data_IF_337744334175
#
_entry.id   IF_337744334175
#
_cell.length_a   1.000
_cell.length_b   1.000
_cell.length_c   1.000
_cell.angle_alpha   90.00
_cell.angle_beta   90.00
_cell.angle_gamma   90.00
#
_symmetry.space_group_name_H-M   'P 1'
#
loop_
_entity.id
_entity.type
_entity.pdbx_description
1 polymer ?
#
# COMPACT_ATOMS: atom_id res chain seq x y z
N UNK A 1 6.44 4.72 -18.20
CA UNK A 1 7.32 5.29 -19.30
C UNK A 1 6.54 6.82 -19.01
N UNK A 2 5.05 6.97 -18.66
CA UNK A 2 4.28 8.25 -18.07
C UNK A 2 5.26 9.40 -17.08
N UNK A 3 5.41 8.90 -15.97
CA UNK A 3 5.81 9.36 -15.17
C UNK A 3 7.29 10.38 -15.53
N UNK A 4 8.21 9.64 -16.14
CA UNK A 4 9.76 10.10 -16.75
C UNK A 4 9.22 11.19 -17.48
N UNK A 5 7.75 11.07 -18.51
CA UNK A 5 7.50 11.97 -19.40
C UNK A 5 7.06 13.22 -19.47
N UNK A 6 5.79 13.15 -18.88
CA UNK A 6 4.70 14.03 -18.00
C UNK A 6 5.60 14.96 -16.64
N UNK A 7 6.04 14.15 -16.18
CA UNK A 7 6.23 14.58 -14.56
C UNK A 7 8.07 15.66 -14.50
N UNK A 8 8.89 14.46 -14.96
CA UNK A 8 10.14 14.97 -15.08
C UNK A 8 11.14 15.62 -16.25
N UNK A 9 10.56 15.03 -17.50
CA UNK A 9 10.40 15.81 -18.95
C UNK A 9 9.50 16.76 -18.88
N UNK A 10 8.23 17.44 -18.41
CA UNK A 10 7.47 18.15 -18.41
C UNK A 10 6.83 17.80 -20.47
N UNK A 11 7.05 16.74 -20.88
CA UNK A 11 6.62 16.24 -22.61
C UNK A 11 7.09 17.08 -23.33
N UNK A 12 8.93 18.10 -22.60
CA UNK A 12 9.80 18.67 -23.61
C UNK A 12 10.19 17.64 -24.86
N UNK A 13 10.08 17.46 -26.15
CA UNK A 13 10.31 17.00 -26.94
C UNK A 13 11.90 16.79 -27.08
N UNK A 14 12.83 17.50 -26.83
CA UNK A 14 14.47 17.63 -27.11
C UNK A 14 15.40 18.46 -25.74
N UNK A 15 16.03 17.70 -24.82
CA UNK A 15 16.69 17.97 -24.23
C UNK A 15 18.70 17.52 -24.47
N UNK A 16 19.12 19.01 -24.68
CA UNK A 16 21.21 18.54 -25.05
C UNK A 16 21.23 17.54 -23.51
N UNK A 17 22.48 16.79 -23.87
CA UNK A 17 22.96 15.69 -23.24
C UNK A 17 23.35 16.60 -21.86
N UNK A 18 23.84 18.20 -21.55
CA UNK A 18 23.90 17.59 -20.06
C UNK A 18 23.02 18.28 -19.42
N UNK A 19 21.37 19.24 -20.10
CA UNK A 19 20.34 19.42 -19.34
C UNK A 19 19.70 17.87 -19.22
N UNK A 20 19.53 17.31 -19.98
CA UNK A 20 18.98 15.94 -19.65
C UNK A 20 20.08 15.17 -18.42
N UNK A 21 20.85 15.33 -18.63
CA UNK A 21 21.81 14.97 -16.88
C UNK A 21 21.21 15.99 -15.56
N UNK A 22 21.72 17.09 -15.79
CA UNK A 22 20.64 17.61 -14.73
C UNK A 22 19.18 17.66 -14.47
N UNK A 23 18.39 17.31 -15.26
CA UNK A 23 17.10 17.18 -15.05
C UNK A 23 16.77 15.57 -14.22
N UNK A 24 17.80 14.98 -14.75
CA UNK A 24 18.05 13.63 -14.07
C UNK A 24 18.51 13.43 -12.53
N UNK A 25 19.78 14.32 -12.72
CA UNK A 25 19.85 14.34 -11.15
C UNK A 25 19.61 15.22 -9.79
N UNK A 26 18.54 16.01 -10.25
CA UNK A 26 18.18 16.99 -9.48
C UNK A 26 16.34 16.91 -9.33
N UNK A 27 15.32 16.97 -10.45
CA UNK A 27 13.98 16.64 -10.81
C UNK A 27 13.56 15.26 -9.98
N UNK A 28 14.56 14.63 -10.99
CA UNK A 28 13.93 13.15 -11.01
C UNK A 28 14.14 12.63 -8.87
N UNK A 29 15.05 12.78 -8.44
CA UNK A 29 15.62 12.95 -6.80
C UNK A 29 14.31 13.65 -6.38
N UNK A 30 14.17 14.81 -6.34
CA UNK A 30 12.83 15.81 -6.24
C UNK A 30 11.87 15.05 -5.96
N UNK A 31 11.38 14.65 -6.73
CA UNK A 31 10.31 13.76 -7.34
C UNK A 31 10.24 12.52 -6.86
N UNK A 32 10.89 11.90 -6.35
CA UNK A 32 10.79 10.82 -5.29
C UNK A 32 10.89 10.93 -4.03
N UNK A 33 11.69 12.05 -3.56
CA UNK A 33 11.69 12.42 -1.86
C UNK A 33 9.93 12.96 -2.09
N UNK A 34 9.67 13.62 -2.63
CA UNK A 34 8.32 14.00 -2.66
C UNK A 34 7.08 12.84 -2.51
N UNK A 35 7.29 12.13 -3.11
CA UNK A 35 6.71 10.86 -2.98
C UNK A 35 7.18 9.90 -1.79
N UNK A 36 7.96 9.56 -1.32
CA UNK A 36 8.65 9.21 -0.17
C UNK A 36 7.64 9.74 1.38
N UNK A 37 8.01 11.17 1.11
CA UNK A 37 6.95 12.33 1.92
C UNK A 37 5.23 12.35 1.86
N UNK A 38 4.83 11.59 0.36
CA UNK A 38 3.31 11.49 0.37
C UNK A 38 2.84 10.28 0.48
N UNK A 39 3.98 9.29 0.87
CA UNK A 39 3.43 8.18 1.36
C UNK A 39 4.04 8.09 3.03
N UNK A 40 4.86 8.61 3.63
CA UNK A 40 5.28 8.73 4.88
C UNK A 40 3.91 9.22 5.63
N UNK A 41 3.21 10.70 4.92
CA UNK A 41 1.99 10.74 5.75
C UNK A 41 0.79 10.77 5.45
N UNK A 42 0.99 9.63 4.80
CA UNK A 42 -0.38 8.50 4.49
C UNK A 42 -1.17 9.47 3.20
N UNK A 43 -0.54 10.61 2.54
CA UNK A 43 -1.53 10.84 1.40
C UNK A 43 -1.47 10.34 0.36
N UNK A 44 -0.84 9.36 0.11
CA UNK A 44 -0.69 8.65 -1.46
C UNK A 44 -1.50 7.42 -0.60
N UNK A 45 -2.00 6.89 0.65
CA UNK A 45 -2.57 5.76 1.02
C UNK A 45 -4.07 6.08 0.24
N UNK A 46 -4.95 6.99 0.29
CA UNK A 46 -6.30 6.99 -0.49
C UNK A 46 -6.00 6.25 -1.70
N UNK A 47 -5.21 6.80 -2.53
CA UNK A 47 -5.28 6.88 -3.84
C UNK A 47 -4.91 5.32 -3.86
N UNK A 48 -3.44 4.78 -3.84
CA UNK A 48 -3.24 3.73 -3.92
C UNK A 48 -4.09 2.39 -3.07
N UNK A 49 -4.97 2.88 -2.11
CA UNK A 49 -5.96 1.76 -1.88
C UNK A 49 -6.90 1.89 -2.44
N UNK A 50 -7.22 2.60 -3.36
CA UNK A 50 -8.49 3.20 -4.53
C UNK A 50 -8.60 2.36 -5.15
N UNK A 51 -6.79 1.58 -6.14
CA UNK A 51 -6.54 0.91 -6.87
C UNK A 51 -7.09 -0.55 -6.44
N UNK A 52 -6.97 -0.92 -5.47
CA UNK A 52 -7.06 -2.58 -4.72
C UNK A 52 -8.65 -2.35 -4.11
N UNK A 53 -8.97 -1.85 -3.52
CA UNK A 53 -10.07 -1.48 -3.04
C UNK A 53 -10.99 -1.28 -4.17
N UNK A 54 -11.77 -2.43 -4.49
CA UNK A 54 -12.67 -2.88 -6.06
C UNK A 54 -13.45 -1.18 -5.45
N UNK A 55 -14.19 -0.70 -6.53
CA UNK A 55 -14.88 0.19 -6.16
C UNK A 55 -16.37 0.04 -6.42
N UNK A 56 -16.39 -1.44 -5.88
CA UNK A 56 -17.97 -1.96 -5.53
C UNK A 56 -17.47 -3.23 -4.85
N UNK A 57 -17.79 -3.03 -3.89
CA UNK A 57 -17.64 -3.86 -2.75
C UNK A 57 -18.53 -5.13 -2.93
N UNK A 58 -17.75 -6.35 -3.51
CA UNK A 58 -18.71 -7.44 -3.77
C UNK A 58 -18.18 -9.01 -3.04
N UNK A 59 -17.25 -8.57 -2.12
CA UNK A 59 -16.87 -9.96 -1.11
C UNK A 59 -17.47 -9.03 0.10
N UNK A 60 -18.57 -9.75 0.25
CA UNK A 60 -18.98 -9.29 1.63
C UNK A 60 -18.60 -10.32 2.62
N UNK A 61 -18.85 -9.66 3.86
CA UNK A 61 -17.80 -10.58 4.79
C UNK A 61 -18.41 -11.80 5.25
N UNK A 62 -20.16 -12.46 4.56
CA UNK A 62 -20.36 -13.59 4.74
C UNK A 62 -19.27 -14.30 3.91
N UNK A 63 -18.44 -14.43 2.96
CA UNK A 63 -17.66 -14.70 1.83
C UNK A 63 -16.89 -15.11 2.61
N UNK A 64 -16.01 -14.55 3.48
CA UNK A 64 -14.73 -14.76 4.42
C UNK A 64 -14.99 -15.48 5.67
N UNK A 65 -14.14 -16.61 5.56
CA UNK A 65 -13.84 -17.39 6.23
C UNK A 65 -12.77 -17.68 6.91
N UNK A 66 -12.28 -17.51 8.33
CA UNK A 66 -11.19 -17.36 8.69
C UNK A 66 -10.91 -19.05 9.37
N UNK A 67 -10.07 -19.29 9.40
CA UNK A 67 -9.39 -20.47 9.30
C UNK A 67 -8.39 -20.67 10.72
N UNK A 68 -7.56 -19.36 10.24
CA UNK A 68 -6.80 -19.59 11.58
C UNK A 68 -6.12 -17.89 11.89
N UNK A 69 -5.43 -17.87 12.51
CA UNK A 69 -5.00 -16.07 12.99
C UNK A 69 -4.21 -15.87 11.66
N UNK A 70 -4.84 -14.74 11.00
CA UNK A 70 -4.39 -14.34 10.23
C UNK A 70 -4.66 -15.37 8.53
N UNK A 71 -4.85 -16.02 8.48
CA UNK A 71 -5.39 -17.04 7.51
C UNK A 71 -7.24 -17.13 7.48
N UNK A 72 -6.93 -16.70 5.78
CA UNK A 72 -8.58 -16.63 5.13
C UNK A 72 -8.73 -17.24 4.34
N UNK A 73 -10.04 -17.99 4.24
CA UNK A 73 -10.75 -18.05 2.81
C UNK A 73 -11.52 -17.42 2.07
N UNK A 74 -11.40 -17.29 0.97
CA UNK A 74 -11.99 -15.58 0.61
C UNK A 74 -13.05 -16.32 -0.68
N UNK A 75 -14.22 -16.66 -0.98
CA UNK A 75 -14.91 -16.76 -2.23
C UNK A 75 -15.12 -16.36 -3.10
N UNK A 76 -14.40 -16.41 -4.15
CA UNK A 76 -14.62 -15.59 -5.30
C UNK A 76 -15.78 -15.93 -6.27
N UNK A 77 -16.06 -15.58 -6.97
CA UNK A 77 -17.20 -15.60 -8.58
C UNK A 77 -17.48 -17.06 -8.61
N UNK A 78 -16.17 -17.39 -8.69
CA UNK A 78 -16.19 -18.64 -9.98
C UNK A 78 -15.11 -19.97 -8.42
N UNK A 79 -14.54 -19.92 -7.80
CA UNK A 79 -13.05 -20.29 -6.70
C UNK A 79 -13.10 -19.62 -5.52
N UNK A 80 -13.08 -20.50 -4.54
CA UNK A 80 -12.36 -20.37 -3.42
C UNK A 80 -10.79 -19.85 -2.84
N UNK A 81 -10.28 -18.99 -2.71
CA UNK A 81 -8.70 -18.48 -2.81
C UNK A 81 -8.64 -18.54 -1.50
N UNK A 82 -7.25 -18.87 -0.40
CA UNK A 82 -6.92 -19.03 0.26
C UNK A 82 -5.91 -17.35 0.43
N UNK A 83 -6.11 -16.82 1.54
CA UNK A 83 -5.48 -15.44 1.76
C UNK A 83 -4.82 -15.50 2.95
N UNK A 84 -3.25 -15.58 2.95
CA UNK A 84 -2.31 -15.63 4.22
C UNK A 84 -2.21 -14.30 4.58
N UNK A 85 -2.35 -13.84 5.36
CA UNK A 85 -1.98 -12.25 5.72
C UNK A 85 -1.08 -11.81 6.55
N UNK A 86 -0.35 -13.08 7.25
CA UNK A 86 1.20 -12.86 7.60
C UNK A 86 1.66 -12.81 6.44
N UNK A 87 1.82 -13.54 5.41
CA UNK A 87 2.90 -13.98 4.15
C UNK A 87 2.49 -12.97 3.46
N UNK A 88 1.28 -12.14 3.45
CA UNK A 88 0.50 -11.12 2.86
C UNK A 88 0.26 -11.79 1.27
N UNK A 89 0.12 -12.83 0.88
CA UNK A 89 0.07 -14.20 0.28
C UNK A 89 -1.35 -14.16 -0.20
N UNK A 90 -1.82 -14.65 -1.77
CA UNK A 90 -3.12 -15.27 -1.65
C UNK A 90 -2.80 -15.86 -2.83
N UNK A 91 -3.74 -17.55 -3.13
CA UNK A 91 -3.75 -17.98 -4.06
C UNK A 91 -4.72 -18.01 -5.25
N UNK A 92 -4.70 -16.74 -5.61
CA UNK A 92 -5.22 -15.87 -6.96
C UNK A 92 -4.25 -15.50 -8.10
N UNK A 93 -4.67 -15.71 -9.16
CA UNK A 93 -3.20 -15.16 -10.02
C UNK A 93 -2.42 -13.41 -9.76
N UNK A 94 -3.57 -12.79 -9.20
CA UNK A 94 -2.26 -11.38 -8.76
C UNK A 94 -2.03 -11.62 -7.38
N UNK A 95 -2.74 -12.43 -6.48
CA UNK A 95 -1.68 -12.12 -5.36
C UNK A 95 -0.63 -13.43 -5.02
N UNK A 96 -0.41 -14.56 -5.76
CA UNK A 96 0.61 -15.14 -5.62
C UNK A 96 1.84 -15.03 -6.15
N UNK A 97 2.05 -14.24 -6.21
CA UNK A 97 3.51 -13.06 -6.50
C UNK A 97 3.59 -11.93 -5.21
N UNK A 98 3.11 -12.30 -4.30
CA UNK A 98 2.89 -11.16 -3.18
C UNK A 98 2.04 -9.89 -3.34
N UNK A 99 1.74 -9.81 -4.53
CA UNK A 99 1.37 -8.50 -5.06
C UNK A 99 -0.29 -8.25 -4.35
N UNK A 100 -0.70 -6.65 -4.33
CA UNK A 100 -2.20 -6.34 -3.53
C UNK A 100 -2.94 -7.20 -4.43
N UNK A 101 -4.27 -7.62 -3.79
CA UNK A 101 -5.22 -8.40 -4.48
C UNK A 101 -6.39 -7.91 -3.97
N UNK A 102 -7.68 -8.79 -4.56
CA UNK A 102 -8.83 -7.69 -4.07
C UNK A 102 -9.34 -8.41 -2.67
N UNK A 103 -8.52 -9.86 -2.61
CA UNK A 103 -8.78 -10.68 -1.50
C UNK A 103 -8.69 -9.93 -0.10
N UNK A 104 -7.29 -9.97 -0.13
CA UNK A 104 -6.73 -9.42 0.61
C UNK A 104 -7.22 -7.82 1.00
N UNK A 105 -7.66 -7.31 0.13
CA UNK A 105 -7.88 -5.96 0.22
C UNK A 105 -9.35 -5.70 1.02
N UNK A 106 -10.33 -7.12 0.70
CA UNK A 106 -11.30 -7.23 1.12
C UNK A 106 -11.26 -8.33 3.21
N UNK A 107 -10.12 -8.87 2.92
CA UNK A 107 -9.99 -9.39 4.44
C UNK A 107 -9.86 -7.89 5.13
N UNK A 108 -8.55 -7.05 4.83
CA UNK A 108 -8.27 -5.79 5.37
C UNK A 108 -9.33 -4.69 5.80
N UNK A 109 -10.54 -4.68 4.65
CA UNK A 109 -11.75 -3.97 5.08
C UNK A 109 -12.82 -4.59 6.27
N UNK A 110 -12.76 -6.02 6.26
CA UNK A 110 -13.66 -6.20 7.14
C UNK A 110 -13.45 -6.97 8.79
N UNK A 111 -12.14 -7.45 8.55
CA UNK A 111 -11.68 -7.91 10.14
C UNK A 111 -10.40 -7.16 10.32
N UNK A 112 -9.77 -6.30 10.02
CA UNK A 112 -9.29 -4.98 10.25
C UNK A 112 -7.64 -5.39 10.29
N UNK A 113 -7.21 -6.37 9.73
CA UNK A 113 -6.10 -6.59 9.81
C UNK A 113 -5.12 -5.48 8.85
N UNK A 114 -3.83 -5.43 9.00
CA UNK A 114 -2.76 -4.55 8.68
C UNK A 114 -2.16 -5.37 7.92
N UNK A 115 -1.89 -4.86 6.14
CA UNK A 115 -1.37 -5.30 5.82
C UNK A 115 0.10 -4.71 4.75
N UNK A 116 1.29 -4.81 5.36
CA UNK A 116 2.88 -3.99 4.53
C UNK A 116 2.49 -3.89 2.92
N UNK A 117 1.54 -5.32 2.42
CA UNK A 117 1.93 -4.60 0.55
C UNK A 117 0.96 -3.81 0.39
N UNK A 118 0.58 -3.10 1.10
CA UNK A 118 -0.59 -1.84 0.43
C UNK A 118 0.18 -0.74 0.99
N UNK A 119 0.83 -0.53 1.89
CA UNK A 119 2.11 0.81 1.98
C UNK A 119 2.40 0.95 3.61
N UNK A 120 3.29 1.42 4.23
CA UNK A 120 4.11 1.88 5.62
C UNK A 120 2.56 2.19 6.60
N UNK A 121 2.15 1.08 7.06
CA UNK A 121 0.84 1.65 8.13
C UNK A 121 1.71 2.11 9.40
N UNK A 122 3.06 1.66 9.89
CA UNK A 122 3.14 1.47 11.18
C UNK A 122 3.69 3.17 11.57
N UNK A 123 3.56 4.17 12.52
CA UNK A 123 4.57 5.29 12.60
C UNK A 123 6.16 5.16 12.59
N UNK A 124 6.31 3.69 12.92
CA UNK A 124 7.92 3.57 12.81
C UNK A 124 8.48 3.50 11.47
N UNK A 125 7.34 2.36 10.58
CA UNK A 125 8.42 2.45 9.26
C UNK A 125 7.75 3.60 8.70
N UNK A 126 6.94 4.70 8.90
CA UNK A 126 7.35 6.00 8.16
C UNK A 126 7.97 7.01 8.35
N UNK A 127 8.38 6.70 10.11
CA UNK A 127 10.15 7.71 10.01
C UNK A 127 11.11 7.29 9.54
N UNK A 128 11.25 5.99 9.50
CA UNK A 128 12.15 5.35 8.50
C UNK A 128 12.48 5.58 6.86
N UNK A 129 11.04 5.76 6.22
CA UNK A 129 10.50 6.22 5.00
C UNK A 129 11.63 7.83 5.30
N UNK A 130 11.09 8.54 6.35
CA UNK A 130 11.19 10.02 6.31
C UNK A 130 12.93 10.20 6.60
N UNK A 131 13.62 9.27 6.50
CA UNK A 131 15.19 10.14 6.88
C UNK A 131 15.92 9.21 5.52
N UNK A 132 14.98 8.89 4.62
CA UNK A 132 15.55 8.89 3.00
C UNK A 132 15.07 9.91 1.92
N UNK A 133 15.08 11.35 2.96
CA UNK A 133 14.21 12.21 2.35
C UNK A 133 15.30 13.77 3.05
N UNK A 134 15.27 15.02 2.11
CA UNK A 134 16.16 16.27 2.62
C UNK A 134 14.72 16.50 3.78
N UNK A 135 13.81 15.86 3.77
CA UNK A 135 12.94 16.68 5.06
C UNK A 135 13.61 16.71 6.32
N UNK A 136 13.13 17.45 6.97
CA UNK A 136 13.33 17.63 8.81
C UNK A 136 12.67 16.21 9.38
N UNK A 137 13.81 15.64 10.41
CA UNK A 137 12.96 14.86 11.17
C UNK A 137 11.56 15.49 11.76
N UNK A 138 10.58 14.67 11.35
CA UNK A 138 9.38 14.23 12.34
C UNK A 138 9.29 13.61 13.38
N UNK A 139 8.63 13.95 14.25
CA UNK A 139 8.76 13.26 15.64
C UNK A 139 7.80 11.98 15.59
N UNK A 140 7.80 11.41 16.34
CA UNK A 140 6.86 9.59 16.05
C UNK A 140 5.31 10.23 16.36
N UNK A 141 5.40 11.01 17.40
CA UNK A 141 3.65 11.41 17.45
C UNK A 141 3.12 12.27 16.49
N UNK A 142 3.78 12.72 15.76
CA UNK A 142 3.13 13.78 14.54
C UNK A 142 2.61 12.41 13.51
N UNK A 143 3.36 11.37 13.01
CA UNK A 143 2.84 10.17 12.87
C UNK A 143 2.16 9.02 13.58
N UNK A 144 1.52 9.25 14.28
CA UNK A 144 0.68 8.05 14.88
C UNK A 144 -0.42 8.78 14.31
N UNK A 145 -1.35 8.02 14.12
CA UNK A 145 -3.05 7.56 13.78
C UNK A 145 -3.70 8.59 15.09
N UNK A 146 -4.55 9.72 14.10
CA UNK A 146 -5.17 10.55 14.82
C UNK A 146 -6.63 9.62 15.62
N UNK A 147 -6.58 8.51 14.89
CA UNK A 147 -7.40 7.68 16.11
C UNK A 147 -6.58 6.44 16.53
N UNK A 148 -6.65 6.14 17.61
CA UNK A 148 -6.16 4.85 17.69
C UNK A 148 -6.99 3.71 17.00
N UNK A 149 -6.49 2.95 15.82
CA UNK A 149 -6.56 2.22 15.39
C UNK A 149 -7.25 0.71 16.21
N UNK A 150 -8.51 0.20 16.20
CA UNK A 150 -8.62 -1.19 17.16
C UNK A 150 -7.85 -2.15 16.65
N UNK A 151 -6.74 -2.73 16.63
CA UNK A 151 -5.66 -3.55 16.53
C UNK A 151 -6.37 -4.67 16.62
N UNK A 152 -7.58 -5.37 16.36
CA UNK A 152 -8.67 -6.31 16.56
C UNK A 152 -8.63 -7.42 15.12
N UNK A 153 -7.44 -8.12 14.32
CA UNK A 153 -7.78 -9.28 13.73
C UNK A 153 -8.55 -10.05 14.97
N UNK A 154 -9.44 -10.01 15.13
CA UNK A 154 -10.21 -11.40 15.71
C UNK A 154 -9.33 -12.36 16.21
N UNK A 155 -9.14 -12.94 17.59
CA UNK A 155 -8.17 -14.00 17.69
C UNK A 155 -9.19 -15.55 17.27
N UNK A 156 -9.23 -16.26 16.80
CA UNK A 156 -9.73 -17.44 16.26
C UNK A 156 -10.07 -17.95 17.38
N UNK A 157 -11.82 -17.84 17.81
CA UNK A 157 -12.69 -18.28 18.86
C UNK A 157 -12.91 -19.65 18.46
N UNK A 158 -12.05 -20.87 18.13
CA UNK A 158 -12.75 -22.34 18.58
C UNK A 158 -13.94 -22.37 19.19
N UNK A 159 -14.72 -22.77 18.09
CA UNK A 159 -16.30 -23.32 19.18
C UNK A 159 -15.64 -24.64 19.09
#
# INVERSE_FOLDING_TARGET
MRVLKDNILQRTKAFNLPQLFDLLTSRLETYYEARIVDVALGRWEAFQRAKFLPQDGNIAASRIQQIEDKKFVVKGSTQTYDADMDLELCSCPAGQTGAPCKHQAAVMKHYSCLSHSFLPIHPEMRAELMKLTSAETISLDFLQPLRLERQSCQSFRSK
#
